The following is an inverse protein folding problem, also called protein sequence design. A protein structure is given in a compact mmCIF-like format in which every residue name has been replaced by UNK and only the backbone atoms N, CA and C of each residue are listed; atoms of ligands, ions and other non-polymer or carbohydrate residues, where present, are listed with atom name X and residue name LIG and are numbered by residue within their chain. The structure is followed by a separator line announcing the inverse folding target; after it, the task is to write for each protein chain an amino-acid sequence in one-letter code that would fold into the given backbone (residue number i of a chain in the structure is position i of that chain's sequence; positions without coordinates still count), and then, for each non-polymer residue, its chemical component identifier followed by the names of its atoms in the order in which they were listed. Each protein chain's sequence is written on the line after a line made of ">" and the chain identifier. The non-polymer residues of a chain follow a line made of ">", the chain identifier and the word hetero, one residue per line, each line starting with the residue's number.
data_IF_021947258589
#
_entry.id   IF_021947258589
#
_cell.length_a   1.000
_cell.length_b   1.000
_cell.length_c   1.000
_cell.angle_alpha   90.00
_cell.angle_beta   90.00
_cell.angle_gamma   90.00
#
_symmetry.space_group_name_H-M   'P 1'
#
loop_
_entity.id
_entity.type
_entity.pdbx_description
1 polymer ?
#
# COMPACT_ATOMS: atom_id res chain seq x y z
N UNK A 1 -18.47 -22.65 21.89
CA UNK A 1 -17.27 -21.84 22.66
C UNK A 1 -17.11 -20.32 22.27
N UNK A 2 -17.51 -19.80 23.22
CA UNK A 2 -17.35 -18.44 23.03
C UNK A 2 -16.18 -18.04 22.90
N UNK A 3 -15.89 -17.24 21.24
CA UNK A 3 -14.60 -16.77 20.90
C UNK A 3 -14.39 -15.93 21.39
N UNK A 4 -13.65 -15.66 22.68
CA UNK A 4 -13.22 -14.22 23.18
C UNK A 4 -12.13 -14.25 22.46
N UNK A 5 -12.55 -12.89 22.14
CA UNK A 5 -11.79 -11.92 20.85
C UNK A 5 -10.40 -11.36 21.28
N UNK A 6 -9.61 -11.20 20.87
CA UNK A 6 -8.34 -10.92 21.08
C UNK A 6 -8.68 -9.46 21.74
N UNK A 7 -7.54 -9.17 22.94
CA UNK A 7 -7.61 -7.87 23.48
C UNK A 7 -6.60 -7.05 22.95
N UNK A 8 -7.19 -5.63 22.23
CA UNK A 8 -6.08 -4.57 21.44
C UNK A 8 -6.05 -4.01 22.22
N UNK A 9 -6.53 -3.44 23.24
CA UNK A 9 -5.80 -2.43 24.16
C UNK A 9 -6.97 -1.97 25.30
N UNK A 10 -6.48 -0.44 25.73
CA UNK A 10 -7.53 -0.13 26.57
C UNK A 10 -8.28 1.16 25.80
N UNK A 11 -9.42 1.52 26.01
CA UNK A 11 -9.97 2.43 24.99
C UNK A 11 -9.66 4.05 25.28
N UNK A 12 -8.53 4.32 25.55
CA UNK A 12 -7.98 5.55 25.14
C UNK A 12 -7.41 5.33 24.56
N UNK A 13 -6.76 4.43 23.35
CA UNK A 13 -6.54 4.39 22.00
C UNK A 13 -7.63 5.11 21.20
N UNK A 14 -8.53 5.22 21.12
CA UNK A 14 -9.63 5.69 20.66
C UNK A 14 -9.42 7.71 20.07
N UNK A 15 -8.82 7.87 20.93
CA UNK A 15 -8.61 9.72 21.15
C UNK A 15 -8.08 10.02 20.00
N UNK A 16 -7.04 9.34 19.18
CA UNK A 16 -6.49 9.56 17.76
C UNK A 16 -6.35 8.75 16.59
N UNK A 17 -7.63 8.41 16.07
CA UNK A 17 -7.55 7.36 14.88
C UNK A 17 -7.66 8.35 13.88
N UNK A 18 -7.06 7.75 12.89
CA UNK A 18 -6.43 5.99 12.91
C UNK A 18 -5.27 6.22 13.93
N UNK A 19 -5.04 5.08 14.41
CA UNK A 19 -3.28 4.82 15.11
C UNK A 19 -3.14 3.31 15.02
N UNK A 20 -1.72 3.43 14.79
CA UNK A 20 -1.31 1.96 14.22
C UNK A 20 -0.89 1.53 16.22
N UNK A 21 -1.25 0.27 15.76
CA UNK A 21 -1.58 -0.81 17.69
C UNK A 21 -0.31 -2.20 16.94
N UNK A 22 0.51 -2.42 17.72
CA UNK A 22 0.72 -3.59 18.03
C UNK A 22 0.07 -5.22 18.63
N UNK A 23 -0.16 -5.80 18.31
CA UNK A 23 -1.58 -7.19 18.64
C UNK A 23 -0.57 -8.61 18.57
N UNK A 24 -0.20 -8.91 19.25
CA UNK A 24 0.85 -10.17 19.14
C UNK A 24 1.60 -10.09 18.54
N UNK A 25 3.05 -8.63 18.93
CA UNK A 25 3.72 -8.50 17.55
C UNK A 25 3.44 -8.44 16.58
N UNK A 26 2.11 -8.50 16.17
CA UNK A 26 2.04 -8.44 14.53
C UNK A 26 1.65 -6.62 14.59
N UNK A 27 1.76 -5.80 13.25
CA UNK A 27 1.39 -4.55 13.09
C UNK A 27 -0.27 -4.42 12.43
N UNK A 28 -0.79 -3.28 13.41
CA UNK A 28 -2.23 -3.26 12.92
C UNK A 28 -2.63 -1.70 13.14
N UNK A 29 -3.89 -1.30 12.27
CA UNK A 29 -4.31 0.12 12.25
C UNK A 29 -5.61 0.41 12.61
N UNK A 30 -5.82 0.99 14.32
CA UNK A 30 -7.37 0.74 14.85
C UNK A 30 -7.83 1.94 13.84
N UNK A 31 -8.99 2.63 13.42
CA UNK A 31 -9.88 3.15 12.99
C UNK A 31 -11.29 3.08 13.52
N UNK A 32 -12.17 4.04 12.55
CA UNK A 32 -12.90 4.43 12.47
C UNK A 32 -13.49 3.60 10.67
N UNK A 33 -14.95 2.79 10.71
CA UNK A 33 -15.29 3.31 9.35
C UNK A 33 -16.20 3.97 8.68
N UNK A 34 -16.85 4.00 8.05
CA UNK A 34 -18.14 5.17 7.06
C UNK A 34 -19.04 5.06 8.26
N UNK A 35 -19.42 3.82 8.86
CA UNK A 35 -20.15 4.19 9.42
C UNK A 35 -20.28 4.05 11.42
N UNK A 36 -18.78 4.74 11.53
CA UNK A 36 -18.49 5.19 12.75
C UNK A 36 -18.41 4.15 13.71
N UNK A 37 -18.19 2.87 12.85
CA UNK A 37 -17.89 1.45 13.70
C UNK A 37 -16.17 1.76 13.87
N UNK A 38 -16.01 0.71 14.98
CA UNK A 38 -14.88 0.64 15.70
C UNK A 38 -14.15 -0.35 14.44
N UNK A 39 -12.92 -0.80 13.74
CA UNK A 39 -12.06 -1.61 12.95
C UNK A 39 -10.66 -1.33 13.24
N UNK A 40 -10.48 -2.11 12.72
CA UNK A 40 -8.63 -2.62 13.38
C UNK A 40 -8.28 -3.65 11.90
N UNK A 41 -7.34 -2.97 11.11
CA UNK A 41 -7.06 -3.15 9.99
C UNK A 41 -5.72 -4.26 10.26
N UNK A 42 -5.13 -5.32 9.65
CA UNK A 42 -4.11 -6.01 9.66
C UNK A 42 -3.02 -4.64 8.67
N UNK A 43 -1.96 -4.14 9.19
CA UNK A 43 -0.93 -3.30 8.83
C UNK A 43 -0.09 -3.96 7.81
N UNK A 44 -0.58 -4.96 7.02
CA UNK A 44 0.14 -5.97 6.29
C UNK A 44 -0.44 -5.55 4.72
N UNK A 45 0.89 -5.04 3.68
CA UNK A 45 0.41 -4.19 2.70
C UNK A 45 0.46 -5.82 1.65
N UNK A 46 -1.11 -6.15 1.56
CA UNK A 46 -1.28 -7.10 0.19
C UNK A 46 -0.23 -7.55 -1.03
N UNK A 47 0.53 -6.10 -1.42
CA UNK A 47 1.44 -6.58 -2.29
C UNK A 47 2.47 -7.19 -2.16
N UNK A 48 3.61 -7.14 -1.18
CA UNK A 48 4.71 -8.03 -0.60
C UNK A 48 4.95 -7.94 0.72
N UNK A 49 3.67 -7.70 1.52
CA UNK A 49 3.79 -7.97 2.60
C UNK A 49 4.75 -6.51 3.56
N UNK A 50 5.13 -5.40 2.89
CA UNK A 50 5.22 -4.76 4.09
C UNK A 50 4.36 -4.09 5.06
N UNK A 51 5.28 -3.29 5.68
CA UNK A 51 4.08 -2.81 6.82
C UNK A 51 3.27 -0.81 6.53
N UNK A 52 2.32 -1.13 6.69
CA UNK A 52 1.42 0.11 6.27
C UNK A 52 1.22 0.85 7.23
N UNK A 53 1.32 2.46 7.13
CA UNK A 53 1.92 3.18 8.10
C UNK A 53 0.76 4.19 8.40
N UNK A 54 0.29 4.78 9.16
CA UNK A 54 -0.62 6.02 9.27
C UNK A 54 0.15 7.65 8.46
N UNK A 55 -0.39 7.85 7.37
CA UNK A 55 0.23 8.88 6.87
C UNK A 55 -0.44 10.27 7.28
N UNK A 56 -1.70 10.18 7.25
CA UNK A 56 -2.56 11.17 7.64
C UNK A 56 -3.99 10.54 7.80
N UNK A 57 -4.96 11.36 8.41
CA UNK A 57 -6.63 10.98 8.99
C UNK A 57 -7.35 10.04 7.76
N UNK A 58 -6.84 10.70 6.65
CA UNK A 58 -7.62 10.04 5.66
C UNK A 58 -7.05 8.88 4.67
N UNK A 59 -5.45 8.94 5.00
CA UNK A 59 -4.58 7.85 4.17
C UNK A 59 -3.65 6.72 5.30
N UNK A 60 -3.50 5.75 4.77
CA UNK A 60 -2.46 4.61 4.96
C UNK A 60 -1.84 4.49 4.09
N UNK A 61 -0.77 4.34 4.02
CA UNK A 61 0.79 4.19 3.35
C UNK A 61 1.58 3.13 3.49
N UNK A 62 1.82 2.46 2.49
CA UNK A 62 3.05 1.54 2.58
C UNK A 62 4.46 2.58 2.02
N UNK A 63 4.90 2.22 2.66
CA UNK A 63 6.36 3.04 2.14
C UNK A 63 7.32 2.51 1.57
N UNK A 64 7.22 1.27 1.37
CA UNK A 64 8.12 0.54 0.36
C UNK A 64 7.76 0.80 -1.24
N UNK A 65 6.08 0.47 -1.70
CA UNK A 65 5.99 0.93 -2.97
C UNK A 65 4.92 1.83 -3.16
N UNK A 66 4.23 2.56 -2.18
CA UNK A 66 3.63 3.84 -1.90
C UNK A 66 2.08 3.47 -2.89
N UNK A 67 1.84 1.99 -2.02
CA UNK A 67 0.28 1.62 -1.94
C UNK A 67 -0.12 2.56 -0.93
N UNK A 68 -1.60 2.81 -1.29
CA UNK A 68 -2.15 4.22 -0.57
C UNK A 68 -3.66 3.03 -0.22
N UNK A 69 -4.31 3.23 0.73
CA UNK A 69 -5.48 3.07 1.49
C UNK A 69 -6.00 3.94 2.31
N UNK A 70 -7.52 3.85 1.90
CA UNK A 70 -8.32 5.03 2.69
C UNK A 70 -8.17 4.09 4.21
N UNK A 71 -8.53 5.34 4.84
CA UNK A 71 -8.98 4.60 6.25
C UNK A 71 -9.98 4.61 7.04
N UNK A 72 -11.00 4.76 6.14
CA UNK A 72 -11.59 4.23 6.69
C UNK A 72 -12.57 2.90 6.04
N UNK A 73 -12.81 2.54 5.12
CA UNK A 73 -12.51 1.46 4.26
C UNK A 73 -11.86 0.50 4.16
N UNK A 74 -10.26 0.26 4.32
CA UNK A 74 -9.35 0.17 4.12
C UNK A 74 -9.08 0.20 2.84
N UNK A 75 -9.67 0.15 1.72
CA UNK A 75 -9.70 0.06 -0.41
C UNK A 75 -8.77 0.66 -0.37
N UNK A 76 -7.75 0.35 -1.12
CA UNK A 76 -6.53 0.77 -1.35
C UNK A 76 -6.90 1.94 -3.01
N UNK A 77 -6.58 3.13 -2.63
CA UNK A 77 -6.75 4.33 -3.41
C UNK A 77 -6.31 4.38 -4.57
N UNK A 78 -5.04 3.55 -4.73
CA UNK A 78 -4.05 3.87 -6.31
C UNK A 78 -3.84 2.52 -6.84
N UNK A 79 -4.71 1.06 -6.22
CA UNK A 79 -4.86 -0.26 -6.48
C UNK A 79 -6.05 -1.04 -6.50
N UNK A 80 -6.67 -0.71 -7.94
CA UNK A 80 -8.04 -1.16 -7.83
C UNK A 80 -8.56 -2.57 -7.37
N UNK A 81 -9.25 -2.62 -6.40
CA UNK A 81 -10.06 -3.86 -6.41
C UNK A 81 -9.12 -4.43 -4.52
N UNK A 82 -8.23 -4.37 -4.89
CA UNK A 82 -6.81 -4.25 -3.42
C UNK A 82 -7.41 -3.74 -1.88
N UNK A 83 -7.66 -4.13 -0.69
CA UNK A 83 -7.76 -4.00 0.74
C UNK A 83 -6.84 -4.30 1.51
N UNK A 84 -6.86 -3.71 2.66
CA UNK A 84 -6.66 -4.42 3.88
C UNK A 84 -7.58 -4.96 4.51
N UNK A 85 -6.99 -6.25 5.13
CA UNK A 85 -8.03 -6.97 6.33
C UNK A 85 -8.22 -6.59 7.89
N UNK A 86 -9.64 -6.46 7.50
CA UNK A 86 -10.38 -5.69 8.14
C UNK A 86 -11.23 -6.87 9.64
N UNK A 87 -10.66 -5.95 10.51
CA UNK A 87 -11.44 -6.83 12.11
C UNK A 87 -12.36 -5.87 12.64
N UNK A 88 -13.51 -6.29 12.58
CA UNK A 88 -14.83 -5.54 13.62
C UNK A 88 -14.14 -5.03 15.37
N UNK A 89 -14.19 -4.00 15.91
CA UNK A 89 -13.46 -3.93 17.22
C UNK A 89 -15.19 -4.05 17.97
N UNK A 90 -15.32 -4.42 18.73
CA UNK A 90 -15.95 -4.57 20.17
C UNK A 90 -15.38 -3.91 21.21
N UNK A 91 -16.38 -2.81 21.49
CA UNK A 91 -15.90 -2.03 22.85
C UNK A 91 -16.05 -2.91 24.30
N UNK A 92 -15.76 -3.38 25.05
CA UNK A 92 -15.87 -4.02 26.03
C UNK A 92 -15.81 -3.13 28.02
N UNK A 93 -16.09 -3.20 28.93
CA UNK A 93 -16.15 -2.60 30.11
C UNK A 93 -14.20 -2.81 30.14
N UNK A 94 -13.34 -3.85 30.16
CA UNK A 94 -12.12 -4.19 30.07
C UNK A 94 -11.04 -3.38 29.05
N UNK A 95 -11.80 -2.66 27.87
CA UNK A 95 -11.32 -2.82 26.51
C UNK A 95 -11.72 -2.99 25.23
N UNK A 96 -10.69 -3.05 24.21
CA UNK A 96 -11.24 -3.39 23.35
C UNK A 96 -10.55 -4.48 22.72
N UNK A 97 -11.39 -5.21 21.68
CA UNK A 97 -11.41 -6.72 21.71
C UNK A 97 -11.36 -6.77 20.15
N UNK A 98 -11.06 -7.97 19.02
CA UNK A 98 -11.81 -8.35 18.30
C UNK A 98 -11.82 -9.70 17.82
N UNK A 99 -11.72 -10.54 17.04
CA UNK A 99 -11.99 -11.79 16.52
C UNK A 99 -10.70 -12.22 15.56
N UNK A 100 -9.46 -11.50 15.34
CA UNK A 100 -8.09 -12.18 14.76
C UNK A 100 -7.84 -13.39 15.12
N UNK A 101 -7.45 -14.08 14.27
CA UNK A 101 -7.12 -15.58 14.10
C UNK A 101 -5.54 -15.59 14.33
N UNK A 102 -5.62 -16.63 15.05
CA UNK A 102 -4.01 -17.25 16.00
C UNK A 102 -3.98 -17.57 14.54
N UNK A 103 -3.00 -17.15 13.81
CA UNK A 103 -1.97 -18.22 12.57
C UNK A 103 -0.86 -18.49 13.11
N UNK A 104 -0.54 -19.98 14.06
CA UNK A 104 0.55 -20.31 14.20
C UNK A 104 1.96 -20.60 13.10
N UNK A 105 3.01 -19.52 13.15
CA UNK A 105 3.69 -19.19 12.01
C UNK A 105 4.81 -20.94 11.73
N UNK A 106 4.58 -21.63 13.00
CA UNK A 106 5.55 -23.01 12.66
C UNK A 106 4.52 -24.26 12.09
N UNK A 107 3.36 -24.17 12.19
CA UNK A 107 2.54 -24.98 11.21
C UNK A 107 3.20 -24.86 10.19
N UNK A 108 3.81 -26.19 9.71
CA UNK A 108 4.65 -26.86 8.54
C UNK A 108 3.45 -27.39 7.56
N UNK A 109 3.53 -26.24 6.26
CA UNK A 109 2.70 -26.05 5.09
C UNK A 109 3.71 -27.81 4.69
N UNK A 110 2.84 -28.65 4.53
CA UNK A 110 3.31 -29.82 4.11
C UNK A 110 2.76 -29.89 2.55
N UNK A 111 3.86 -29.30 1.70
CA UNK A 111 3.74 -29.55 0.52
C UNK A 111 3.83 -31.15 -0.32
N UNK A 112 2.84 -31.68 -0.23
CA UNK A 112 2.11 -33.03 -1.09
C UNK A 112 3.14 -33.09 -2.70
N UNK A 113 4.41 -33.46 -2.37
CA UNK A 113 5.06 -34.00 -3.46
C UNK A 113 4.50 -34.54 -4.39
N UNK A 114 3.47 -33.98 -5.89
CA UNK A 114 3.03 -34.77 -6.48
C UNK A 114 4.70 -34.85 -7.74
N UNK A 115 4.74 -35.89 -7.78
CA UNK A 115 5.63 -36.46 -8.38
C UNK A 115 5.06 -36.40 -9.81
N UNK A 116 6.35 -35.53 -10.62
CA UNK A 116 5.93 -35.50 -12.03
C UNK A 116 6.64 -34.28 -12.57
N UNK A 117 7.67 -33.61 -12.91
CA UNK A 117 8.27 -32.64 -13.72
C UNK A 117 8.35 -31.37 -13.28
N UNK A 118 10.13 -31.09 -13.53
CA UNK A 118 10.41 -30.16 -13.23
C UNK A 118 10.01 -28.78 -13.71
N UNK A 119 9.59 -27.87 -13.02
CA UNK A 119 8.73 -26.94 -13.77
C UNK A 119 9.97 -26.03 -14.43
N UNK A 120 10.01 -26.16 -15.65
CA UNK A 120 10.42 -25.57 -16.64
C UNK A 120 10.23 -23.91 -16.78
N UNK A 121 10.70 -23.03 -16.22
CA UNK A 121 10.57 -21.48 -16.33
C UNK A 121 10.72 -21.08 -17.45
N UNK A 122 10.44 -21.07 -19.33
CA UNK A 122 10.56 -20.83 -19.89
C UNK A 122 10.70 -19.13 -19.84
N UNK A 123 11.53 -18.36 -19.77
CA UNK A 123 11.75 -17.05 -20.15
C UNK A 123 11.92 -16.84 -21.59
N UNK A 124 11.06 -17.04 -22.45
CA UNK A 124 10.52 -16.52 -23.92
C UNK A 124 10.41 -15.36 -23.43
N UNK A 125 11.31 -13.93 -23.20
CA UNK A 125 10.99 -12.67 -23.91
C UNK A 125 10.83 -12.52 -25.10
N UNK A 126 9.96 -12.22 -26.05
CA UNK A 126 9.35 -12.19 -27.05
C UNK A 126 9.70 -10.46 -27.56
N UNK A 127 11.09 -10.13 -27.56
CA UNK A 127 11.30 -8.91 -28.06
C UNK A 127 11.08 -9.19 -29.84
N UNK A 128 9.96 -8.90 -30.48
CA UNK A 128 9.58 -8.54 -31.83
C UNK A 128 10.32 -7.79 -32.37
N UNK A 129 11.58 -7.78 -32.65
CA UNK A 129 12.42 -6.34 -33.35
C UNK A 129 11.42 -6.50 -34.84
N UNK A 130 10.72 -5.55 -35.28
CA UNK A 130 10.31 -5.61 -36.32
C UNK A 130 11.01 -4.33 -37.47
N UNK A 131 12.19 -5.10 -38.20
CA UNK A 131 12.82 -5.45 -39.00
C UNK A 131 11.89 -4.26 -40.27
N UNK A 132 11.58 -2.75 -40.52
CA UNK A 132 10.75 -2.52 -41.49
C UNK A 132 12.27 -2.15 -42.78
N UNK A 133 11.66 -3.05 -43.81
CA UNK A 133 12.52 -3.17 -44.81
C UNK A 133 12.63 -1.69 -45.44
N UNK A 134 13.60 -1.49 -46.35
CA UNK A 134 14.39 -0.40 -47.49
C UNK A 134 13.17 0.16 -47.86
N UNK A 135 13.00 1.84 -47.65
CA UNK A 135 12.57 2.66 -48.47
C UNK A 135 13.73 3.80 -48.32
N UNK A 136 13.60 4.98 -49.86
CA UNK A 136 14.85 5.88 -50.07
C UNK A 136 14.86 6.75 -49.17
N UNK A 137 16.11 7.21 -49.01
CA UNK A 137 16.97 8.50 -48.56
C UNK A 137 16.28 9.35 -49.33
N UNK A 138 15.06 10.41 -48.21
CA UNK A 138 15.13 11.95 -48.35
C UNK A 138 16.08 12.95 -47.51
N UNK A 139 16.63 13.50 -48.58
CA UNK A 139 17.76 14.41 -47.65
C UNK A 139 16.96 15.42 -46.85
N UNK A 140 17.74 15.89 -46.04
CA UNK A 140 17.53 16.42 -44.72
C UNK A 140 18.36 17.62 -45.23
N UNK A 141 17.51 18.80 -45.26
CA UNK A 141 18.00 20.21 -45.11
C UNK A 141 18.18 20.92 -44.40
N UNK A 142 18.86 21.35 -43.16
CA UNK A 142 18.97 22.51 -42.76
C UNK A 142 17.67 22.27 -41.02
N UNK A 143 18.27 23.06 -39.91
CA UNK A 143 19.26 23.70 -39.27
C UNK A 143 18.71 23.46 -37.69
N UNK A 144 19.43 23.23 -36.36
CA UNK A 144 19.16 23.28 -35.43
C UNK A 144 18.80 24.29 -33.97
N UNK A 145 17.89 24.31 -33.20
CA UNK A 145 17.91 24.99 -32.89
C UNK A 145 17.35 24.39 -31.03
N UNK A 146 17.72 24.08 -30.19
CA UNK A 146 17.37 24.01 -28.79
C UNK A 146 18.11 24.35 -28.16
N UNK A 147 17.72 25.15 -27.53
CA UNK A 147 18.39 25.65 -25.62
C UNK A 147 17.87 27.48 -25.62
N UNK A 148 16.72 27.73 -25.12
CA UNK A 148 16.75 29.08 -24.62
C UNK A 148 16.87 29.01 -22.90
N UNK A 149 17.75 29.53 -22.36
CA UNK A 149 18.15 29.74 -20.78
C UNK A 149 17.02 30.63 -19.97
N UNK A 150 16.49 29.99 -19.03
CA UNK A 150 15.71 30.71 -17.64
C UNK A 150 16.30 32.03 -17.50
N UNK A 151 15.93 32.88 -17.33
CA UNK A 151 16.57 34.18 -17.20
C UNK A 151 16.25 34.34 -15.59
N UNK A 152 17.75 34.65 -14.91
CA UNK A 152 17.39 34.59 -13.48
C UNK A 152 17.03 36.07 -12.64
N UNK A 153 16.11 36.18 -11.88
CA UNK A 153 16.18 37.22 -11.17
C UNK A 153 16.84 38.10 -10.38
N UNK A 154 16.58 39.64 -10.66
CA UNK A 154 17.27 40.48 -10.54
C UNK A 154 16.65 41.62 -9.26
N UNK A 155 17.72 41.49 -8.41
CA UNK A 155 16.57 42.35 -7.18
C UNK A 155 17.04 43.54 -7.14
N UNK A 156 15.99 44.35 -7.18
CA UNK A 156 15.76 45.79 -6.95
C UNK A 156 15.60 46.84 -7.66
N UNK A 157 13.92 47.00 -7.28
CA UNK A 157 13.51 48.87 -7.05
C UNK A 157 12.62 48.87 -6.87
N UNK A 158 12.61 49.51 -5.84
CA UNK A 158 10.99 50.61 -5.27
C UNK A 158 11.34 51.14 -6.73
N UNK A 159 9.58 51.61 -6.29
CA UNK A 159 8.94 52.54 -7.00
C UNK A 159 7.84 53.38 -6.48
N UNK A 160 7.44 54.41 -5.34
CA UNK A 160 6.75 54.92 -4.18
C UNK A 160 5.54 55.59 -5.38
N UNK A 161 4.69 55.68 -4.99
CA UNK A 161 3.58 56.74 -4.93
C UNK A 161 2.09 55.66 -5.09
#
# INVERSE_FOLDING_TARGET
>A
MSRTGVRIGATDLLEDLPRSVRIRDRPYILSRDDSDRLVVFEATCPHQGGTVDVESEDCLRCPQHGWEFDSTSGESTNVPGESLHAYPVEKRAEGLFADIPDIDPTVEFSVDDHDGGEPTVSLLSQVRRLHAGDRPVARWTGVPGWLDPVPAADPGRRVRR
#
